data_IF_271965598853
#
_entry.id   IF_271965598853
#
_cell.length_a   1.000
_cell.length_b   1.000
_cell.length_c   1.000
_cell.angle_alpha   90.00
_cell.angle_beta   90.00
_cell.angle_gamma   90.00
#
_symmetry.space_group_name_H-M   'P 1'
#
loop_
_entity.id
_entity.type
_entity.pdbx_description
1 polymer ?
#
# COMPACT_ATOMS: atom_id res chain seq x y z
N UNK A 1 -15.57 -6.18 16.36
CA UNK A 1 -14.59 -5.81 15.47
C UNK A 1 -13.42 -4.90 16.19
N UNK A 2 -12.41 -5.75 16.22
CA UNK A 2 -11.26 -5.08 16.64
C UNK A 2 -11.13 -4.14 15.64
N UNK A 3 -9.62 -2.83 15.85
CA UNK A 3 -8.99 -2.27 15.12
C UNK A 3 -8.38 -2.58 13.72
N UNK A 4 -7.38 -3.78 13.71
CA UNK A 4 -7.12 -4.42 12.99
C UNK A 4 -7.73 -5.53 12.22
N UNK A 5 -9.04 -6.27 12.47
CA UNK A 5 -9.98 -6.25 11.28
C UNK A 5 -10.31 -5.37 10.87
N UNK A 6 -10.54 -4.30 11.14
CA UNK A 6 -11.31 -2.89 10.12
C UNK A 6 -10.12 -2.68 9.45
N UNK A 7 -9.09 -2.84 9.37
CA UNK A 7 -7.96 -2.21 8.80
C UNK A 7 -8.03 -2.93 7.89
N UNK A 8 -7.76 -4.12 8.36
CA UNK A 8 -7.77 -5.59 7.15
C UNK A 8 -8.78 -5.75 6.34
N UNK A 9 -10.10 -5.24 6.53
CA UNK A 9 -11.30 -5.30 5.86
C UNK A 9 -11.31 -3.98 4.59
N UNK A 10 -10.74 -2.50 5.32
CA UNK A 10 -10.77 -1.54 4.93
C UNK A 10 -9.69 -1.94 3.22
N UNK A 11 -8.43 -2.37 3.76
CA UNK A 11 -7.21 -2.68 3.11
C UNK A 11 -7.92 -3.13 1.80
N UNK A 12 -8.27 -5.06 2.42
CA UNK A 12 -8.64 -5.54 1.11
C UNK A 12 -9.54 -5.17 0.55
N UNK A 13 -10.53 -4.33 0.59
CA UNK A 13 -11.51 -3.81 -0.13
C UNK A 13 -10.86 -3.05 -1.18
N UNK A 14 -9.87 -2.27 -0.67
CA UNK A 14 -9.61 -0.48 -1.63
C UNK A 14 -8.40 -0.97 -2.34
N UNK A 15 -7.64 -2.20 -2.39
CA UNK A 15 -6.82 -2.61 -3.11
C UNK A 15 -7.30 -3.60 -4.81
N UNK A 16 -8.81 -3.26 -4.70
CA UNK A 16 -9.32 -4.46 -5.40
C UNK A 16 -9.87 -3.00 -6.57
N UNK A 17 -10.00 -1.88 -6.64
CA UNK A 17 -10.16 -1.21 -7.26
C UNK A 17 -9.04 0.06 -8.02
N UNK A 18 -8.67 -0.52 -8.22
CA UNK A 18 -7.33 0.37 -9.29
C UNK A 18 -7.27 1.82 -9.74
N UNK A 19 -8.34 1.93 -10.02
CA UNK A 19 -8.83 3.28 -10.42
C UNK A 19 -8.73 4.36 -9.08
N UNK A 20 -8.78 3.64 -7.80
CA UNK A 20 -8.07 5.13 -6.66
C UNK A 20 -7.35 5.83 -6.92
N UNK A 21 -8.29 7.23 -6.78
CA UNK A 21 -7.61 8.48 -6.30
C UNK A 21 -6.31 8.08 -5.86
N UNK A 22 -5.12 9.22 -5.94
CA UNK A 22 -4.06 8.69 -5.19
C UNK A 22 -4.43 9.07 -3.74
N UNK A 23 -5.20 9.92 -3.26
CA UNK A 23 -5.47 10.01 -1.79
C UNK A 23 -5.88 9.01 -0.94
N UNK A 24 -7.02 8.32 -2.08
CA UNK A 24 -7.14 6.87 -1.60
C UNK A 24 -5.96 5.66 -1.58
N UNK A 25 -5.39 5.97 -2.77
CA UNK A 25 -3.99 5.31 -2.30
C UNK A 25 -3.14 5.07 -1.10
N UNK A 26 -2.75 6.96 -0.88
CA UNK A 26 -1.93 6.94 0.05
C UNK A 26 -2.89 6.76 1.54
N UNK A 27 -4.20 6.69 1.51
CA UNK A 27 -4.83 6.08 2.34
C UNK A 27 -4.50 4.66 2.80
N UNK A 28 -4.97 3.49 1.45
CA UNK A 28 -4.59 2.40 1.86
C UNK A 28 -2.84 1.76 1.95
N UNK A 29 -1.87 3.04 1.85
CA UNK A 29 -0.88 2.87 2.04
C UNK A 29 -0.38 3.19 3.25
N UNK A 30 -1.24 3.86 3.77
CA UNK A 30 -0.92 4.41 5.59
C UNK A 30 -2.03 3.12 6.16
N UNK A 31 -2.57 3.05 6.03
CA UNK A 31 -3.59 1.96 6.67
C UNK A 31 -2.74 0.20 6.44
N UNK A 32 -1.63 -0.35 5.44
CA UNK A 32 -0.97 -1.09 5.10
C UNK A 32 0.04 -1.01 6.25
N UNK A 33 0.88 -0.17 6.44
CA UNK A 33 1.63 0.42 7.55
C UNK A 33 1.20 0.24 8.83
N UNK A 34 -0.02 0.58 9.07
CA UNK A 34 -0.90 0.37 10.36
C UNK A 34 -0.76 -1.30 10.73
N UNK A 35 -0.97 -2.26 9.56
CA UNK A 35 -1.07 -3.26 9.68
C UNK A 35 0.08 -4.12 9.77
N UNK A 36 1.09 -3.99 9.34
CA UNK A 36 2.56 -4.38 9.60
C UNK A 36 2.61 -3.83 11.00
N UNK A 37 2.36 -2.92 12.00
CA UNK A 37 2.88 -2.74 12.99
C UNK A 37 1.56 -3.75 14.30
N UNK A 38 0.78 -4.01 14.04
CA UNK A 38 -0.69 -5.23 14.07
C UNK A 38 -0.28 -6.14 13.94
N UNK A 39 0.54 -6.58 13.15
CA UNK A 39 0.93 -8.08 12.13
C UNK A 39 0.35 -9.07 13.23
N UNK A 40 1.21 -9.28 14.53
CA UNK A 40 1.27 -9.98 15.06
C UNK A 40 -0.30 -10.76 16.18
N UNK A 41 -1.07 -9.70 15.97
CA UNK A 41 -2.50 -9.81 16.33
C UNK A 41 -2.87 -10.91 15.45
N UNK A 42 -2.94 -10.80 14.14
CA UNK A 42 -3.98 -11.12 12.77
C UNK A 42 -3.79 -12.82 13.34
N UNK A 43 -4.71 -13.55 13.20
CA UNK A 43 -4.60 -15.22 13.25
C UNK A 43 -4.61 -15.38 11.51
N UNK A 44 -4.43 -17.11 11.31
CA UNK A 44 -4.03 -17.64 9.89
C UNK A 44 -4.67 -16.89 8.99
N UNK A 45 -6.16 -16.81 9.33
CA UNK A 45 -7.18 -16.69 8.09
C UNK A 45 -6.87 -15.27 7.93
N UNK A 46 -6.76 -14.41 8.45
CA UNK A 46 -6.36 -13.27 8.39
C UNK A 46 -5.20 -12.49 7.51
N UNK A 47 -3.89 -13.28 7.82
CA UNK A 47 -2.68 -13.18 7.19
C UNK A 47 -3.03 -13.19 5.97
N UNK A 48 -3.64 -14.91 5.69
CA UNK A 48 -3.93 -15.42 4.48
C UNK A 48 -4.42 -14.21 3.53
N UNK A 49 -5.52 -13.69 3.92
CA UNK A 49 -6.83 -12.33 3.66
C UNK A 49 -5.56 -11.22 3.26
N UNK A 50 -4.47 -10.79 4.19
CA UNK A 50 -3.33 -9.97 3.87
C UNK A 50 -2.57 -10.12 2.88
N UNK A 51 -2.33 -11.39 2.50
CA UNK A 51 -1.38 -11.42 1.70
C UNK A 51 -1.60 -11.64 0.05
N UNK A 52 -3.51 -12.11 0.33
CA UNK A 52 -3.71 -11.98 -1.11
C UNK A 52 -4.48 -10.48 -1.32
N UNK A 53 -4.38 -9.51 -0.42
CA UNK A 53 -4.72 -7.89 -0.88
C UNK A 53 -3.40 -7.72 -0.77
N UNK A 54 -2.04 -7.84 -0.44
CA UNK A 54 -0.61 -7.53 -0.66
C UNK A 54 -0.30 -8.07 -2.64
N UNK A 55 -1.12 -9.08 -2.80
CA UNK A 55 -0.74 -9.47 -3.89
C UNK A 55 -1.04 -8.72 -4.89
N UNK A 56 -2.96 -8.39 -4.74
CA UNK A 56 -3.48 -7.86 -5.65
C UNK A 56 -2.63 -6.69 -5.38
N UNK A 57 -2.97 -5.50 -4.77
CA UNK A 57 -1.80 -4.32 -4.62
C UNK A 57 -0.86 -4.27 -5.28
N UNK A 58 0.42 -4.98 -5.09
CA UNK A 58 1.14 -5.23 -6.56
C UNK A 58 1.10 -5.11 -7.96
N UNK A 59 -0.27 -6.12 -8.03
CA UNK A 59 -0.72 -6.39 -9.64
C UNK A 59 -1.32 -5.09 -10.26
N UNK A 60 -1.94 -4.07 -9.48
CA UNK A 60 -2.22 -2.58 -9.68
C UNK A 60 -1.45 -1.70 -9.25
N UNK A 61 -0.19 -1.93 -8.71
CA UNK A 61 1.09 -0.77 -8.57
C UNK A 61 0.72 -0.22 -9.43
N UNK A 62 1.17 -0.38 -11.01
CA UNK A 62 1.23 0.52 -11.93
C UNK A 62 0.29 1.88 -11.93
N UNK A 63 -1.35 1.40 -11.89
CA UNK A 63 -2.06 2.52 -11.79
C UNK A 63 -1.86 3.54 -10.63
N UNK A 64 -2.16 2.14 -9.31
CA UNK A 64 -1.49 2.78 -7.86
C UNK A 64 -0.75 4.07 -8.06
N UNK A 65 0.42 3.91 -8.75
CA UNK A 65 1.15 5.32 -8.92
C UNK A 65 1.34 6.01 -9.89
N UNK A 66 0.44 6.01 -10.68
CA UNK A 66 -0.14 7.09 -11.51
C UNK A 66 -0.83 8.16 -11.06
N UNK A 67 -1.87 7.15 -10.05
CA UNK A 67 -2.91 8.54 -9.40
C UNK A 67 -1.86 8.86 -8.22
N UNK A 68 -0.79 8.65 -7.37
CA UNK A 68 0.03 9.24 -6.50
C UNK A 68 0.68 10.17 -7.30
N UNK A 69 1.34 9.97 -8.64
CA UNK A 69 2.08 10.96 -9.41
C UNK A 69 1.20 12.06 -9.55
N UNK A 70 -0.05 12.29 -9.47
CA UNK A 70 -0.66 13.26 -9.75
C UNK A 70 -1.06 14.40 -8.43
N UNK A 71 -0.63 13.57 -7.19
CA UNK A 71 -0.61 14.44 -6.18
C UNK A 71 1.22 15.46 -5.76
N UNK A 72 2.24 14.37 -6.54
CA UNK A 72 3.63 14.79 -6.74
C UNK A 72 4.82 14.08 -6.43
N UNK A 73 5.93 14.55 -5.97
CA UNK A 73 6.98 13.52 -5.78
C UNK A 73 6.59 12.41 -4.87
N UNK A 74 6.83 10.80 -5.42
CA UNK A 74 6.67 9.94 -4.52
C UNK A 74 7.78 9.68 -3.10
N UNK A 75 8.86 10.42 -3.49
CA UNK A 75 10.06 10.53 -2.24
C UNK A 75 9.17 11.25 -1.48
N UNK A 76 8.88 12.82 -1.64
CA UNK A 76 8.41 14.09 -1.06
C UNK A 76 7.26 13.28 -0.31
N UNK A 77 6.19 12.49 -1.11
CA UNK A 77 5.05 12.09 -0.14
C UNK A 77 5.55 11.33 1.24
N UNK A 78 6.19 10.17 0.61
CA UNK A 78 6.99 9.64 1.70
C UNK A 78 7.71 10.14 2.99
N UNK A 79 8.25 11.37 2.86
CA UNK A 79 8.73 11.91 3.61
C UNK A 79 8.33 12.41 4.56
N UNK A 80 6.84 13.21 4.11
CA UNK A 80 5.79 14.03 5.03
C UNK A 80 4.95 12.98 6.10
N UNK A 81 4.92 11.40 5.30
CA UNK A 81 4.64 10.28 5.57
C UNK A 81 5.28 10.09 7.28
N UNK A 82 6.89 10.32 7.27
CA UNK A 82 7.48 9.40 7.88
C UNK A 82 7.70 7.89 8.06
N UNK A 83 7.51 7.47 6.89
CA UNK A 83 7.03 6.28 6.44
C UNK A 83 8.98 5.45 6.52
N UNK A 84 8.97 4.45 6.96
CA UNK A 84 10.50 3.91 7.48
C UNK A 84 10.39 3.44 5.99
N UNK A 85 12.01 2.78 5.89
CA UNK A 85 12.42 2.22 4.11
C UNK A 85 11.95 0.53 4.62
N UNK A 86 11.59 0.34 5.59
CA UNK A 86 11.00 -1.22 5.68
C UNK A 86 9.60 -0.90 5.64
N UNK A 87 9.02 -0.06 5.59
CA UNK A 87 6.75 0.25 5.26
C UNK A 87 6.77 -0.10 3.61
N UNK A 88 5.59 -0.67 3.61
CA UNK A 88 5.48 -0.92 1.70
C UNK A 88 5.86 0.07 1.15
N UNK A 89 5.55 1.30 1.37
CA UNK A 89 5.86 2.20 0.95
C UNK A 89 6.98 2.42 -0.13
N UNK A 90 8.75 1.76 0.67
CA UNK A 90 9.77 1.80 -0.09
C UNK A 90 9.54 1.11 -1.12
N UNK A 91 9.04 0.13 -0.89
CA UNK A 91 8.41 -1.36 -2.60
C UNK A 91 7.93 -0.83 -3.75
N UNK A 92 6.97 0.37 -3.36
CA UNK A 92 6.21 1.18 -4.74
C UNK A 92 7.60 1.84 -5.52
N UNK A 93 8.08 2.77 -4.45
CA UNK A 93 9.27 3.46 -5.06
C UNK A 93 10.47 2.93 -5.71
N UNK A 94 10.51 1.67 -4.91
CA UNK A 94 11.35 0.69 -6.27
C UNK A 94 10.81 0.24 -7.41
N UNK A 95 9.95 -0.14 -7.15
CA UNK A 95 9.02 -1.04 -8.28
C UNK A 95 8.80 0.52 -9.33
N UNK A 96 8.78 1.25 -8.84
CA UNK A 96 8.35 2.74 -9.88
C UNK A 96 10.04 2.95 -10.60
N UNK A 97 10.95 2.56 -10.20
CA UNK A 97 12.30 2.75 -10.80
C UNK A 97 13.00 1.67 -11.32
N UNK A 98 12.28 0.51 -11.53
CA UNK A 98 12.80 -0.27 -12.00
C UNK A 98 12.27 -0.73 -13.53
N UNK A 99 11.06 0.07 -14.04
CA UNK A 99 10.65 0.48 -15.49
C UNK A 99 11.77 1.67 -16.37
N UNK A 100 12.34 2.07 -15.43
CA UNK A 100 12.94 3.32 -15.74
C UNK A 100 14.02 3.05 -16.53
N UNK A 101 14.59 1.90 -15.96
CA UNK A 101 16.25 1.14 -16.77
C UNK A 101 16.09 0.32 -18.19
N UNK A 102 14.93 0.37 -18.76
CA UNK A 102 14.34 -0.02 -19.90
C UNK A 102 14.13 1.06 -21.44
N UNK A 103 15.06 2.29 -21.08
CA UNK A 103 14.59 3.08 -22.09
C UNK A 103 16.22 3.98 -22.86
#
# INVERSE_FOLDING_TARGET
MSEVERLLEHYVKGVRFPEASGFEVLELLDVRSKLAAQEAELNWTQRAQLEDADSTFIRHAPMFRESLAALGDLSELRSRARASCSHWWWYLEKLARVELVHT
#
